data_IF_873016913285
#
_entry.id   IF_873016913285
#
_cell.length_a   1.000
_cell.length_b   1.000
_cell.length_c   1.000
_cell.angle_alpha   90.00
_cell.angle_beta   90.00
_cell.angle_gamma   90.00
#
_symmetry.space_group_name_H-M   'P 1'
#
loop_
_entity.id
_entity.type
_entity.pdbx_description
1 polymer ?
#
# COMPACT_ATOMS: atom_id res chain seq x y z
N UNK A 1 4.24 -8.90 15.40
CA UNK A 1 3.46 -8.74 14.10
C UNK A 1 3.59 -7.25 13.64
N UNK A 2 2.84 -7.52 12.08
CA UNK A 2 3.11 -6.13 11.02
C UNK A 2 2.23 -5.58 11.09
N UNK A 3 1.79 -4.32 11.68
CA UNK A 3 0.26 -3.01 11.08
C UNK A 3 0.87 -2.39 10.03
N UNK A 4 0.24 -1.46 9.89
CA UNK A 4 0.68 -0.22 8.51
C UNK A 4 -0.28 1.00 9.72
N UNK A 5 0.28 1.34 10.64
CA UNK A 5 0.36 2.34 11.74
C UNK A 5 1.06 3.80 11.42
N UNK A 6 2.18 3.93 10.75
CA UNK A 6 3.13 4.88 10.20
C UNK A 6 4.28 5.09 11.78
N UNK A 7 3.74 3.87 12.14
CA UNK A 7 5.54 3.21 12.49
C UNK A 7 6.39 1.98 12.69
N UNK A 8 7.13 2.19 12.53
CA UNK A 8 8.35 1.44 11.91
C UNK A 8 8.84 0.48 13.22
N UNK A 9 8.58 0.27 14.43
CA UNK A 9 8.76 -0.43 15.58
C UNK A 9 9.08 -2.30 15.80
N UNK A 10 7.47 -2.56 14.92
CA UNK A 10 7.44 -3.96 14.76
C UNK A 10 8.34 -4.51 13.32
N UNK A 11 8.87 -3.55 12.54
CA UNK A 11 9.51 -4.02 12.15
C UNK A 11 11.50 -4.21 12.01
N UNK A 12 11.49 -3.84 13.49
CA UNK A 12 12.97 -3.93 13.85
C UNK A 12 13.58 -5.80 13.74
N UNK A 13 12.57 -6.36 14.16
CA UNK A 13 12.94 -7.49 13.47
C UNK A 13 12.86 -8.45 12.39
N UNK A 14 11.98 -7.75 11.51
CA UNK A 14 11.79 -8.05 9.76
C UNK A 14 13.16 -8.13 9.47
N UNK A 15 14.08 -9.52 8.76
CA UNK A 15 15.52 -9.54 8.18
C UNK A 15 15.31 -8.47 6.86
N UNK A 16 16.29 -7.96 6.85
CA UNK A 16 16.32 -7.46 5.38
C UNK A 16 16.42 -8.31 4.62
N UNK A 17 15.57 -7.72 3.83
CA UNK A 17 15.24 -8.56 2.01
C UNK A 17 16.69 -8.33 0.99
N UNK A 18 16.81 -6.88 0.86
CA UNK A 18 17.91 -6.00 -0.03
C UNK A 18 18.29 -4.85 0.95
N UNK A 19 19.81 -4.41 0.60
CA UNK A 19 20.45 -3.15 0.80
C UNK A 19 20.83 -2.82 -0.03
N UNK A 20 20.64 -1.51 -0.29
CA UNK A 20 20.81 -0.61 -1.40
C UNK A 20 22.13 0.58 -0.80
N UNK A 21 23.17 0.94 -1.93
CA UNK A 21 24.17 1.93 -1.45
C UNK A 21 23.54 3.10 -1.90
N UNK A 22 24.28 4.21 -0.65
CA UNK A 22 24.05 5.28 -1.65
C UNK A 22 24.94 5.99 -2.44
N UNK A 23 24.74 5.77 -3.78
CA UNK A 23 25.60 5.68 -5.17
C UNK A 23 25.28 6.05 -6.07
N UNK A 24 23.75 6.06 -6.82
CA UNK A 24 23.40 6.36 -8.15
C UNK A 24 22.16 7.48 -8.33
N UNK A 25 21.33 7.07 -7.58
CA UNK A 25 19.97 8.46 -7.17
C UNK A 25 20.41 9.30 -7.54
N UNK A 26 19.96 10.55 -8.25
CA UNK A 26 19.99 12.05 -8.28
C UNK A 26 19.50 12.81 -6.97
N UNK A 27 17.65 11.95 -6.89
CA UNK A 27 16.71 12.77 -5.77
C UNK A 27 16.46 11.38 -4.86
N UNK A 28 16.16 10.58 -5.09
CA UNK A 28 15.11 9.37 -4.26
C UNK A 28 16.27 8.23 -3.97
N UNK A 29 16.68 7.80 -3.71
CA UNK A 29 17.84 6.83 -3.33
C UNK A 29 17.18 5.64 -2.04
N UNK A 30 16.88 5.30 -2.54
CA UNK A 30 16.36 3.74 -1.68
C UNK A 30 17.45 3.04 -0.89
N UNK A 31 17.71 2.66 -0.21
CA UNK A 31 18.29 2.05 1.15
C UNK A 31 17.92 0.49 1.38
N UNK A 32 16.55 0.11 1.93
CA UNK A 32 16.79 -0.82 2.29
C UNK A 32 15.30 -1.32 1.85
N UNK A 33 15.13 -2.81 1.49
CA UNK A 33 13.80 -3.77 1.41
C UNK A 33 13.44 -4.81 2.46
N UNK A 34 12.58 -4.73 3.31
CA UNK A 34 12.19 -5.63 4.19
C UNK A 34 10.61 -6.32 3.66
N UNK A 35 10.47 -7.75 3.66
CA UNK A 35 9.20 -8.19 3.56
C UNK A 35 8.58 -9.10 4.55
N UNK A 36 7.72 -8.95 4.70
CA UNK A 36 6.75 -10.42 5.55
C UNK A 36 5.54 -10.41 5.31
N UNK A 37 4.44 -11.62 6.45
CA UNK A 37 3.38 -11.36 5.27
C UNK A 37 2.90 -12.46 6.68
N UNK A 38 1.42 -11.83 6.55
CA UNK A 38 0.69 -12.71 8.03
C UNK A 38 -0.69 -13.85 6.81
N UNK A 39 -1.61 -13.95 7.29
CA UNK A 39 -2.55 -15.14 6.74
C UNK A 39 -3.72 -14.07 5.24
N UNK A 40 -3.39 -12.99 5.08
CA UNK A 40 -4.28 -12.25 4.70
C UNK A 40 -3.73 -11.27 3.55
N UNK A 41 -2.18 -10.71 4.58
CA UNK A 41 -1.29 -9.63 3.77
C UNK A 41 -0.18 -10.00 3.52
N UNK A 42 0.57 -9.48 2.51
CA UNK A 42 1.82 -8.95 2.18
C UNK A 42 2.35 -7.79 2.78
N UNK A 43 3.11 -7.61 3.26
CA UNK A 43 3.97 -6.19 3.63
C UNK A 43 5.09 -6.30 3.06
N UNK A 44 5.23 -4.94 3.03
CA UNK A 44 6.35 -4.24 2.36
C UNK A 44 6.63 -2.92 2.69
N UNK A 45 7.93 -3.22 3.36
CA UNK A 45 8.98 -1.68 3.91
C UNK A 45 9.91 -1.28 2.76
N UNK A 46 10.06 -0.19 2.02
CA UNK A 46 11.16 0.23 2.42
C UNK A 46 11.71 1.61 2.33
N UNK A 47 12.55 2.28 2.60
CA UNK A 47 13.22 3.31 3.06
C UNK A 47 14.46 4.38 1.86
N UNK A 48 14.18 5.16 2.46
CA UNK A 48 15.29 6.29 1.32
C UNK A 48 16.69 6.20 2.16
N UNK A 49 17.74 6.54 1.81
CA UNK A 49 19.03 6.71 2.28
C UNK A 49 18.69 8.28 3.00
N UNK A 50 18.43 9.07 2.04
CA UNK A 50 18.18 10.47 2.29
C UNK A 50 16.92 11.00 1.90
N UNK A 51 16.63 12.13 2.18
CA UNK A 51 14.74 13.07 1.94
C UNK A 51 14.13 12.16 2.82
N UNK A 52 12.94 13.05 2.56
CA UNK A 52 11.56 13.02 2.88
C UNK A 52 10.46 12.90 2.37
N UNK A 53 9.90 12.22 1.32
CA UNK A 53 8.58 12.16 0.08
C UNK A 53 7.20 11.74 0.51
N UNK A 54 6.55 12.12 -0.14
CA UNK A 54 4.78 12.17 0.44
C UNK A 54 4.77 11.03 -1.04
N UNK A 55 4.14 9.93 -0.41
CA UNK A 55 4.55 8.77 -0.88
C UNK A 55 3.10 8.92 -2.03
N UNK A 56 1.77 9.37 -1.28
CA UNK A 56 0.50 9.57 -2.32
C UNK A 56 -0.16 10.59 -2.94
N UNK A 57 1.36 11.72 -3.10
CA UNK A 57 0.92 12.58 -4.32
C UNK A 57 2.24 13.02 -4.58
N UNK A 58 2.20 13.38 -6.04
CA UNK A 58 3.24 14.08 -6.76
C UNK A 58 4.76 13.15 -7.35
N UNK A 59 4.22 12.11 -7.32
CA UNK A 59 5.59 11.69 -7.26
C UNK A 59 5.55 10.64 -8.49
N UNK A 60 6.62 9.51 -8.61
CA UNK A 60 6.46 8.75 -9.89
C UNK A 60 7.38 7.45 -9.50
N UNK A 61 6.77 7.01 -7.72
CA UNK A 61 7.57 6.09 -7.19
C UNK A 61 5.96 4.59 -7.61
N UNK A 62 6.59 4.00 -8.30
CA UNK A 62 6.36 2.55 -8.59
C UNK A 62 6.47 1.36 -8.02
N UNK A 63 5.62 0.54 -7.36
CA UNK A 63 5.61 -0.95 -7.27
C UNK A 63 5.45 -1.96 -8.91
N UNK A 64 6.50 -2.79 -8.92
CA UNK A 64 6.26 -4.47 -9.35
C UNK A 64 5.94 -5.41 -8.67
N UNK A 65 4.69 -5.83 -9.00
CA UNK A 65 5.12 -7.31 -8.20
C UNK A 65 4.88 -8.43 -9.41
N UNK A 66 5.30 -9.28 -9.06
CA UNK A 66 5.55 -10.84 -10.06
C UNK A 66 5.17 -11.69 -8.63
N UNK A 67 3.88 -11.39 -9.17
CA UNK A 67 3.03 -12.80 -7.77
C UNK A 67 2.48 -14.31 -8.44
N UNK A 68 3.04 -14.86 -9.53
CA UNK A 68 3.18 -16.05 -10.06
C UNK A 68 4.81 -16.49 -10.32
N UNK A 69 6.11 -15.91 -10.08
CA UNK A 69 7.48 -15.78 -10.15
C UNK A 69 7.43 -16.41 -11.75
N UNK A 70 7.25 -15.88 -12.88
CA UNK A 70 7.16 -16.33 -13.71
C UNK A 70 7.68 -14.84 -14.65
N UNK A 71 8.52 -14.54 -15.18
CA UNK A 71 8.99 -13.49 -16.26
C UNK A 71 8.59 -13.73 -17.38
N UNK A 72 7.49 -14.93 -17.56
CA UNK A 72 6.81 -14.90 -19.30
C UNK A 72 5.40 -14.06 -18.72
N UNK A 73 4.94 -14.44 -17.80
CA UNK A 73 3.82 -13.47 -17.63
C UNK A 73 3.63 -11.95 -17.49
N UNK A 74 2.64 -11.34 -17.19
CA UNK A 74 2.54 -10.30 -16.61
C UNK A 74 3.79 -8.77 -17.46
N UNK A 75 3.76 -7.64 -16.88
CA UNK A 75 4.65 -6.76 -17.74
C UNK A 75 6.02 -7.13 -17.62
N UNK A 76 6.79 -7.20 -18.46
CA UNK A 76 8.07 -7.31 -18.50
C UNK A 76 9.22 -6.44 -17.59
N UNK A 77 9.40 -6.04 -16.70
CA UNK A 77 9.94 -4.77 -16.43
C UNK A 77 11.50 -5.03 -14.97
N UNK A 78 12.32 -4.77 -15.45
CA UNK A 78 13.97 -5.23 -14.58
C UNK A 78 14.29 -6.60 -14.12
N UNK A 79 13.68 -7.67 -15.29
CA UNK A 79 13.74 -8.97 -15.38
C UNK A 79 12.95 -9.72 -14.44
N UNK A 80 11.81 -8.99 -14.36
CA UNK A 80 10.49 -9.72 -13.73
C UNK A 80 9.10 -9.85 -14.63
N UNK A 81 8.62 -10.59 -14.50
CA UNK A 81 7.16 -10.75 -15.26
C UNK A 81 5.77 -9.82 -13.96
N UNK A 82 5.90 -8.76 -13.61
CA UNK A 82 5.06 -7.95 -12.84
C UNK A 82 3.27 -8.13 -13.80
N UNK A 83 2.39 -8.68 -12.61
CA UNK A 83 1.50 -8.36 -12.58
C UNK A 83 0.40 -7.28 -12.16
N UNK A 84 1.11 -6.75 -11.40
CA UNK A 84 0.86 -5.72 -10.54
C UNK A 84 2.25 -4.16 -10.85
N UNK A 85 1.49 -3.10 -11.34
CA UNK A 85 2.15 -2.24 -12.05
C UNK A 85 1.66 -1.22 -10.90
N UNK A 86 1.70 -0.49 -9.65
CA UNK A 86 1.31 0.78 -8.85
C UNK A 86 2.00 1.87 -9.11
N UNK A 87 1.60 2.80 -8.83
CA UNK A 87 1.82 4.18 -9.25
C UNK A 87 1.65 4.88 -8.01
N UNK A 88 2.15 5.36 -7.13
CA UNK A 88 2.16 5.49 -5.71
C UNK A 88 1.16 7.15 -5.59
N UNK A 89 2.16 8.05 -6.21
CA UNK A 89 1.65 9.23 -6.96
C UNK A 89 0.37 9.52 -7.59
N UNK A 90 0.06 8.81 -8.12
CA UNK A 90 -1.17 8.45 -8.98
C UNK A 90 -2.82 7.77 -7.95
N UNK A 91 -2.15 7.18 -7.23
CA UNK A 91 -2.83 6.36 -6.66
C UNK A 91 -3.89 5.45 -7.38
N UNK A 92 -2.96 4.88 -8.14
CA UNK A 92 -3.64 3.99 -8.88
C UNK A 92 -2.54 2.76 -9.84
N UNK A 93 -3.12 1.58 -10.81
CA UNK A 93 -2.19 0.86 -11.19
C UNK A 93 -2.77 0.41 -12.30
N UNK A 94 -1.88 -1.04 -13.08
CA UNK A 94 -2.37 -1.61 -13.58
C UNK A 94 -2.08 -2.99 -13.64
N UNK A 95 -3.16 -3.73 -13.90
CA UNK A 95 -3.03 -5.37 -14.15
C UNK A 95 -2.56 -5.87 -15.04
N UNK A 96 -1.39 -6.71 -15.16
CA UNK A 96 -0.59 -6.84 -16.85
C UNK A 96 -1.28 -8.47 -16.76
N UNK A 97 -2.22 -9.30 -17.41
CA UNK A 97 -2.44 -10.55 -17.29
C UNK A 97 -2.80 -10.82 -19.10
N UNK A 98 -2.24 -12.29 -19.20
CA UNK A 98 -2.12 -12.78 -21.36
C UNK A 98 -2.14 -11.80 -22.25
N UNK A 99 -1.32 -10.35 -22.00
CA UNK A 99 -1.12 -9.38 -23.04
C UNK A 99 -2.19 -8.51 -22.57
N UNK A 100 -3.12 -8.26 -21.89
CA UNK A 100 -3.69 -7.43 -21.37
C UNK A 100 -3.87 -6.87 -20.28
N UNK A 101 -3.77 -5.27 -19.97
CA UNK A 101 -3.98 -4.09 -19.25
C UNK A 101 -4.80 -3.35 -18.42
N UNK A 102 -5.22 -3.23 -17.60
CA UNK A 102 -6.46 -3.04 -17.00
C UNK A 102 -5.89 -2.54 -15.56
N UNK A 103 -6.52 -1.04 -15.77
CA UNK A 103 -7.15 -0.07 -14.70
C UNK A 103 -7.40 -0.74 -13.20
N UNK A 104 -6.41 -0.47 -12.25
CA UNK A 104 -7.07 -1.15 -11.10
C UNK A 104 -6.66 -0.02 -10.10
N UNK A 105 -7.47 0.10 -8.86
CA UNK A 105 -7.40 0.75 -7.45
C UNK A 105 -7.36 0.66 -6.79
N UNK A 106 -6.93 1.36 -5.10
CA UNK A 106 -6.37 1.17 -3.85
C UNK A 106 -7.27 0.01 -3.78
N UNK A 107 -8.67 -0.41 -3.82
CA UNK A 107 -9.70 -1.01 -3.16
C UNK A 107 -9.55 -2.08 -3.68
N UNK A 108 -8.88 -2.83 -5.17
CA UNK A 108 -8.85 -4.49 -5.46
C UNK A 108 -7.79 -4.85 -4.67
N UNK A 109 -7.30 -4.13 -4.49
CA UNK A 109 -5.49 -4.56 -3.74
C UNK A 109 -5.67 -5.01 -2.44
N UNK A 110 -6.76 -4.32 -1.90
CA UNK A 110 -7.13 -4.13 -0.42
C UNK A 110 -5.81 -3.15 0.36
N UNK A 111 -5.11 -2.41 -0.58
CA UNK A 111 -3.78 -1.56 -0.24
C UNK A 111 -3.55 -0.86 0.58
N UNK A 112 -2.63 -0.86 1.56
CA UNK A 112 -2.73 0.28 2.54
C UNK A 112 -1.07 0.67 2.51
N UNK A 113 -1.07 1.90 2.82
CA UNK A 113 -0.02 2.77 2.82
C UNK A 113 -0.29 3.82 4.04
N UNK A 114 0.96 3.41 4.80
CA UNK A 114 2.05 4.55 5.98
C UNK A 114 3.06 4.87 5.64
N UNK A 115 3.61 5.84 6.54
CA UNK A 115 2.65 6.91 6.83
C UNK A 115 1.84 7.94 5.93
N UNK A 116 1.23 8.53 5.98
CA UNK A 116 0.08 9.39 4.78
C UNK A 116 0.80 10.46 4.59
N UNK A 117 1.73 10.67 5.71
CA UNK A 117 2.62 12.44 5.67
C UNK A 117 4.06 12.10 4.90
N UNK A 118 4.83 12.99 4.80
CA UNK A 118 6.59 13.06 4.53
C UNK A 118 6.94 12.32 5.56
N UNK A 119 7.77 11.14 4.64
CA UNK A 119 8.59 10.07 5.74
C UNK A 119 9.73 10.32 5.00
N UNK A 120 10.83 9.21 5.65
CA UNK A 120 11.80 8.64 4.89
C UNK A 120 11.78 6.96 4.31
N UNK A 121 10.58 6.28 4.99
CA UNK A 121 10.16 5.24 5.19
C UNK A 121 9.39 4.74 5.17
N UNK A 122 8.58 3.76 4.59
CA UNK A 122 6.96 3.32 3.99
C UNK A 122 6.72 1.91 4.76
N UNK A 123 6.08 1.56 4.69
CA UNK A 123 5.21 0.48 5.40
C UNK A 123 3.87 0.37 4.27
N UNK A 124 3.78 -0.91 3.29
CA UNK A 124 2.25 -1.12 2.57
C UNK A 124 1.94 -2.90 2.89
N UNK A 125 0.69 -2.76 2.89
CA UNK A 125 0.02 -4.05 2.82
C UNK A 125 -0.45 -4.61 1.68
N UNK A 126 -0.80 -5.21 1.05
CA UNK A 126 -1.37 -6.08 -0.22
C UNK A 126 -1.93 -6.65 0.32
N UNK A 127 -2.80 -7.15 -0.44
CA UNK A 127 -3.98 -8.78 0.34
C UNK A 127 -3.35 -9.66 -0.08
N UNK A 128 -3.30 -11.03 -0.12
CA UNK A 128 -2.69 -11.84 -1.04
C UNK A 128 -3.71 -12.39 -1.48
N UNK A 129 -4.96 -12.35 -1.40
CA UNK A 129 -5.85 -13.06 -2.47
C UNK A 129 -6.65 -11.47 -3.33
N UNK A 130 -6.24 -10.83 -3.53
CA UNK A 130 -6.67 -9.81 -4.34
C UNK A 130 -6.46 -9.91 -5.80
N UNK A 131 -7.13 -9.87 -6.69
CA UNK A 131 -7.92 -10.22 -7.72
C UNK A 131 -6.88 -10.53 -8.40
N UNK A 132 -6.11 -8.88 -8.98
CA UNK A 132 -5.07 -8.79 -9.86
C UNK A 132 -3.76 -9.65 -9.60
N UNK A 133 -3.81 -9.82 -8.76
CA UNK A 133 -2.40 -10.88 -8.11
C UNK A 133 -2.92 -12.48 -8.48
N UNK A 134 -4.29 -12.68 -8.24
CA UNK A 134 -4.63 -14.25 -8.36
C UNK A 134 -5.11 -14.87 -10.07
N UNK A 135 -5.13 -14.00 -10.83
CA UNK A 135 -5.25 -14.24 -12.02
C UNK A 135 -5.21 -15.45 -12.52
N UNK A 136 -3.79 -15.70 -12.52
CA UNK A 136 -3.65 -17.58 -12.68
C UNK A 136 -3.86 -18.64 -12.38
N UNK A 137 -5.04 -18.48 -11.81
CA UNK A 137 -5.98 -19.56 -10.91
C UNK A 137 -5.58 -19.96 -9.48
N UNK A 138 -4.25 -19.03 -9.06
CA UNK A 138 -3.90 -19.51 -7.48
C UNK A 138 -5.56 -18.69 -6.80
N UNK A 139 -5.66 -19.29 -5.29
CA UNK A 139 -6.78 -18.59 -4.67
C UNK A 139 -5.88 -17.56 -3.95
N UNK A 140 -4.68 -17.52 -3.26
CA UNK A 140 -4.03 -16.72 -2.54
C UNK A 140 -2.25 -16.76 -3.03
N UNK A 141 -1.91 -15.59 -2.95
CA UNK A 141 -0.04 -15.13 -3.31
C UNK A 141 0.71 -16.28 -2.83
N UNK A 142 1.09 -16.67 -3.09
CA UNK A 142 2.21 -17.54 -1.99
C UNK A 142 4.31 -17.38 -2.00
N UNK A 143 4.38 -16.95 -3.22
CA UNK A 143 5.84 -16.68 -3.71
C UNK A 143 5.67 -15.37 -4.97
N UNK A 144 6.74 -15.08 -5.10
CA UNK A 144 6.87 -13.38 -6.42
C UNK A 144 7.86 -12.91 -5.93
N UNK A 145 8.34 -11.70 -6.81
CA UNK A 145 8.99 -10.87 -7.04
C UNK A 145 8.68 -9.65 -6.64
N UNK A 146 9.65 -8.55 -6.47
CA UNK A 146 9.32 -7.28 -6.18
C UNK A 146 10.19 -5.93 -6.52
N UNK A 147 9.80 -5.29 -7.35
CA UNK A 147 10.86 -3.96 -7.74
C UNK A 147 10.13 -3.11 -7.16
N UNK A 148 10.95 -2.01 -6.51
CA UNK A 148 10.62 -1.01 -6.65
C UNK A 148 11.03 0.28 -7.29
N UNK A 149 10.53 0.93 -7.93
CA UNK A 149 11.85 2.27 -8.74
C UNK A 149 10.58 3.74 -8.72
N UNK A 150 11.99 4.60 -8.89
CA UNK A 150 11.32 5.61 -9.31
C UNK A 150 11.80 5.78 -10.79
N UNK A 151 10.80 6.68 -11.30
CA UNK A 151 11.18 6.68 -12.92
C UNK A 151 11.20 7.73 -13.91
N UNK A 152 11.96 8.90 -12.65
CA UNK A 152 12.22 9.75 -13.63
C UNK A 152 13.84 9.89 -13.84
N UNK A 153 14.83 10.37 -14.45
CA UNK A 153 16.03 10.70 -14.99
C UNK A 153 16.53 10.87 -14.16
N UNK A 154 17.30 9.62 -13.83
CA UNK A 154 18.29 9.59 -12.50
C UNK A 154 17.54 8.92 -11.56
N UNK A 155 16.37 8.60 -11.53
CA UNK A 155 15.86 7.58 -10.91
C UNK A 155 16.51 6.33 -10.50
N UNK A 156 15.87 5.89 -8.90
CA UNK A 156 16.50 4.32 -8.48
C UNK A 156 15.64 3.04 -8.80
N UNK A 157 16.04 2.13 -8.15
CA UNK A 157 15.90 0.54 -8.86
C UNK A 157 15.57 0.09 -7.42
N UNK A 158 15.13 -0.61 -6.94
CA UNK A 158 15.65 -1.42 -5.18
C UNK A 158 14.76 -2.94 -5.70
N UNK A 159 15.63 -4.03 -6.08
CA UNK A 159 16.78 -3.83 -5.93
C UNK A 159 17.53 -3.35 -7.46
N UNK A 160 19.13 -2.72 -7.21
CA UNK A 160 19.57 -2.61 -8.80
C UNK A 160 19.70 -3.27 -9.38
N UNK A 161 20.25 -5.13 -8.95
CA UNK A 161 20.56 -6.17 -9.71
C UNK A 161 18.89 -6.74 -10.79
N UNK A 162 18.98 -7.10 -11.66
CA UNK A 162 17.53 -7.32 -12.69
C UNK A 162 17.09 -9.15 -11.82
N UNK A 163 16.37 -9.03 -11.85
CA UNK A 163 15.30 -10.06 -11.41
C UNK A 163 14.27 -10.11 -10.42
N UNK A 164 14.39 -8.77 -9.30
CA UNK A 164 13.66 -8.51 -8.58
C UNK A 164 13.91 -9.09 -7.59
N UNK A 165 13.95 -8.87 -6.22
CA UNK A 165 13.57 -9.28 -4.53
C UNK A 165 12.67 -10.60 -4.60
N UNK A 166 13.01 -11.89 -4.13
CA UNK A 166 11.76 -12.34 -4.16
C UNK A 166 11.43 -13.12 -2.88
N UNK A 167 10.11 -13.25 -2.91
CA UNK A 167 9.61 -13.40 -1.13
C UNK A 167 8.91 -14.93 -1.34
N UNK A 168 8.89 -15.67 -0.35
CA UNK A 168 8.34 -16.90 -0.56
C UNK A 168 7.49 -17.02 0.59
N UNK A 169 5.87 -17.29 1.15
CA UNK A 169 4.94 -17.58 2.01
C UNK A 169 5.12 -18.74 2.41
N UNK A 170 5.28 -19.30 4.09
CA UNK A 170 5.38 -20.49 4.86
C UNK A 170 4.02 -20.73 4.68
N UNK A 171 2.91 -21.34 3.91
CA UNK A 171 1.52 -21.48 5.01
C UNK A 171 1.54 -22.06 6.18
N UNK A 172 2.04 -23.01 6.54
CA UNK A 172 1.92 -23.55 8.07
C UNK A 172 2.59 -22.67 8.76
N UNK A 173 3.31 -21.18 8.86
CA UNK A 173 3.40 -20.62 9.76
C UNK A 173 3.02 -19.06 9.69
N UNK A 174 1.58 -18.98 9.02
CA UNK A 174 1.33 -17.87 8.97
C UNK A 174 0.17 -17.37 9.96
N UNK A 175 0.06 -16.17 10.20
CA UNK A 175 -0.53 -15.45 11.70
C UNK A 175 -1.95 -14.79 10.92
N UNK A 176 -2.81 -15.00 11.77
CA UNK A 176 -4.35 -14.15 11.50
C UNK A 176 -3.44 -12.81 11.29
N UNK A 177 -4.60 -11.72 10.93
CA UNK A 177 -3.71 -10.86 11.06
C UNK A 177 -4.29 -9.60 12.52
N UNK A 178 -3.60 -9.00 13.15
CA UNK A 178 -4.11 -8.13 14.50
C UNK A 178 -5.66 -7.61 14.10
N UNK A 179 -6.75 -7.80 14.89
CA UNK A 179 -7.60 -7.16 14.79
C UNK A 179 -7.47 -5.38 15.00
N UNK A 180 -7.82 -4.77 14.33
CA UNK A 180 -8.08 -3.09 14.38
C UNK A 180 -9.13 -2.74 15.50
N UNK A 181 -8.46 -1.95 17.04
CA UNK A 181 -9.12 -2.12 18.06
C UNK A 181 -9.54 -1.14 17.48
N UNK A 182 -11.10 -0.79 17.45
CA UNK A 182 -11.88 0.68 17.19
C UNK A 182 -12.50 0.89 18.42
N UNK A 183 -12.21 0.44 19.47
CA UNK A 183 -12.35 1.34 21.31
C UNK A 183 -11.34 2.39 21.48
N UNK A 184 -12.19 3.02 22.23
CA UNK A 184 -11.38 3.73 22.87
C UNK A 184 -10.36 3.06 23.72
N UNK A 185 -9.16 3.72 24.38
CA UNK A 185 -8.50 3.89 25.46
C UNK A 185 -9.14 3.59 26.91
N UNK A 186 -9.72 5.19 26.96
CA UNK A 186 -10.42 5.44 28.19
C UNK A 186 -12.03 5.88 27.58
N UNK A 187 -13.18 5.08 28.83
CA UNK A 187 -14.41 5.69 28.55
C UNK A 187 -13.86 7.62 28.28
N UNK A 188 -13.16 7.42 29.21
CA UNK A 188 -13.31 9.39 29.24
C UNK A 188 -12.73 10.01 28.23
N UNK A 189 -12.04 9.44 27.24
CA UNK A 189 -11.41 10.06 26.17
C UNK A 189 -12.16 10.66 25.24
N UNK A 190 -12.35 11.30 24.82
CA UNK A 190 -13.06 12.33 23.74
C UNK A 190 -11.90 12.17 22.21
N UNK A 191 -13.24 10.99 21.88
CA UNK A 191 -13.28 10.40 20.21
C UNK A 191 -13.12 11.59 19.08
N UNK A 192 -12.44 12.56 18.43
CA UNK A 192 -12.36 13.30 17.18
C UNK A 192 -12.47 12.80 16.07
N UNK A 193 -13.56 13.17 15.18
CA UNK A 193 -13.05 12.61 13.64
C UNK A 193 -13.04 13.61 13.05
N UNK A 194 -12.43 13.88 12.36
CA UNK A 194 -11.86 15.03 10.94
C UNK A 194 -11.81 14.10 9.54
N UNK A 195 -13.09 14.32 9.17
CA UNK A 195 -13.55 13.66 7.69
C UNK A 195 -13.41 14.52 6.40
N UNK A 196 -13.19 14.32 5.22
CA UNK A 196 -12.75 15.10 4.01
C UNK A 196 -14.05 14.09 3.61
N UNK A 197 -15.44 14.63 2.81
CA UNK A 197 -16.65 13.80 2.24
C UNK A 197 -16.67 14.22 1.17
N UNK A 198 -15.71 15.22 0.50
CA UNK A 198 -15.23 15.25 -1.41
C UNK A 198 -16.72 15.69 -1.46
N UNK A 199 -17.18 16.78 -1.35
CA UNK A 199 -18.71 17.37 -2.03
C UNK A 199 -19.43 16.88 -1.32
N UNK A 200 -20.68 16.37 -2.04
CA UNK A 200 -21.98 15.33 -1.59
C UNK A 200 -21.94 14.51 -1.04
N UNK A 201 -20.39 13.93 -0.52
CA UNK A 201 -20.96 12.25 -0.44
C UNK A 201 -21.38 11.85 0.80
N UNK A 202 -22.11 12.63 1.72
CA UNK A 202 -22.73 12.12 3.25
C UNK A 202 -24.13 12.28 2.44
N UNK A 203 -24.49 12.98 1.46
CA UNK A 203 -26.09 13.51 0.93
C UNK A 203 -26.11 12.28 -0.46
N UNK A 204 -25.16 11.85 -0.72
CA UNK A 204 -25.43 11.42 -1.96
C UNK A 204 -25.42 9.55 -1.66
N UNK A 205 -26.82 8.97 -1.93
CA UNK A 205 -27.30 7.97 -1.66
C UNK A 205 -26.82 6.56 -2.00
N UNK A 206 -26.16 6.79 -2.86
CA UNK A 206 -25.17 5.42 -2.91
C UNK A 206 -23.84 5.49 -2.24
N UNK A 207 -23.31 6.80 -1.87
CA UNK A 207 -21.81 7.06 -0.87
C UNK A 207 -22.22 6.42 0.78
N UNK A 208 -23.79 7.29 1.09
CA UNK A 208 -24.07 7.72 2.50
C UNK A 208 -24.08 6.32 3.50
N UNK A 209 -24.09 5.05 2.53
CA UNK A 209 -24.15 3.96 3.48
C UNK A 209 -22.52 3.66 4.09
N UNK A 210 -21.71 3.99 3.14
CA UNK A 210 -20.13 3.83 3.61
C UNK A 210 -19.87 4.78 4.41
N UNK A 211 -20.00 5.84 4.53
CA UNK A 211 -19.95 7.30 5.49
C UNK A 211 -20.06 6.63 7.03
N UNK A 212 -21.91 6.18 7.02
CA UNK A 212 -22.37 5.77 7.83
C UNK A 212 -21.27 4.16 9.01
N UNK A 213 -21.20 3.75 8.07
CA UNK A 213 -20.52 2.53 8.43
C UNK A 213 -19.31 3.09 9.30
N UNK A 214 -18.60 3.75 8.78
CA UNK A 214 -17.04 4.29 8.93
C UNK A 214 -17.51 5.02 10.50
N UNK A 215 -18.39 6.21 11.05
CA UNK A 215 -19.26 6.89 11.70
C UNK A 215 -19.76 6.39 12.73
N UNK A 216 -20.89 4.97 12.21
CA UNK A 216 -20.82 4.07 13.29
C UNK A 216 -19.66 3.31 14.11
N UNK A 217 -18.57 2.78 13.14
CA UNK A 217 -17.74 1.95 14.11
C UNK A 217 -16.60 2.56 14.65
N UNK A 218 -16.47 4.15 14.12
CA UNK A 218 -15.66 5.04 14.88
C UNK A 218 -16.23 5.55 15.94
N UNK A 219 -17.75 5.46 16.42
CA UNK A 219 -17.97 6.23 17.27
C UNK A 219 -17.41 7.33 17.78
N UNK A 220 -17.32 8.09 16.89
CA UNK A 220 -16.86 9.71 17.73
C UNK A 220 -18.03 10.52 18.41
N UNK A 221 -17.05 11.51 19.56
CA UNK A 221 -17.52 12.32 20.43
C UNK A 221 -18.00 13.70 19.56
N UNK A 222 -17.16 14.10 18.29
CA UNK A 222 -16.77 14.87 17.63
C UNK A 222 -16.81 14.72 16.57
N UNK A 223 -17.66 15.56 15.56
CA UNK A 223 -17.39 15.15 13.85
C UNK A 223 -16.82 16.45 13.09
N UNK A 224 -15.81 16.54 12.80
CA UNK A 224 -15.35 17.79 11.40
C UNK A 224 -15.45 17.26 10.19
N UNK A 225 -16.09 18.09 9.23
CA UNK A 225 -16.35 17.51 8.14
C UNK A 225 -15.53 18.88 7.22
N UNK A 226 -14.99 17.81 6.40
CA UNK A 226 -14.51 18.84 4.96
C UNK A 226 -15.03 18.52 3.77
N UNK A 227 -14.78 19.75 2.94
CA UNK A 227 -15.07 20.12 1.58
C UNK A 227 -16.59 19.60 1.56
N UNK A 228 -17.59 19.34 2.78
CA UNK A 228 -19.10 19.57 2.53
C UNK A 228 -19.78 21.09 1.75
N UNK A 229 -20.40 20.68 0.52
CA UNK A 229 -20.62 21.74 -0.29
C UNK A 229 -21.91 22.19 -0.50
N UNK A 230 -22.68 21.53 0.55
CA UNK A 230 -23.73 22.00 0.05
C UNK A 230 -24.54 22.06 1.71
N UNK A 231 -24.14 23.40 2.00
CA UNK A 231 -25.23 23.93 3.01
C UNK A 231 -26.63 24.84 2.47
N UNK A 232 -27.70 24.10 2.00
CA UNK A 232 -29.01 24.95 2.52
C UNK A 232 -28.82 25.41 4.29
N UNK A 233 -28.96 26.95 4.12
CA UNK A 233 -29.50 27.27 5.61
C UNK A 233 -30.91 26.54 5.61
N UNK A 234 -30.75 25.75 6.42
CA UNK A 234 -32.31 25.61 7.07
C UNK A 234 -32.45 26.66 8.31
N UNK A 235 -33.28 27.43 7.92
CA UNK A 235 -34.50 28.11 8.33
C UNK A 235 -35.19 27.89 10.08
#
# INVERSE_FOLDING_TARGET
ETGIDGLFGDWVEVPVAYSDNNDDAVEADFSILKITYDSEFLFIYFRFNEGEFLMQDWNDFHLYLDSDNNSSTGKSFHGIGAELEWTFGARSGHQHFNGEQIEIHQNDLNLRIGPTITSQEFEIAISREAFPLTMNGSHSMTNGKIVVSEVFTGGDLLPDEIGGVSFSINEDDVFPPEPILLEKYSEDDIRILSYNTWGTGIIDDERQIHFKRVIQALDPDIIALQEHSEWEEID
#
